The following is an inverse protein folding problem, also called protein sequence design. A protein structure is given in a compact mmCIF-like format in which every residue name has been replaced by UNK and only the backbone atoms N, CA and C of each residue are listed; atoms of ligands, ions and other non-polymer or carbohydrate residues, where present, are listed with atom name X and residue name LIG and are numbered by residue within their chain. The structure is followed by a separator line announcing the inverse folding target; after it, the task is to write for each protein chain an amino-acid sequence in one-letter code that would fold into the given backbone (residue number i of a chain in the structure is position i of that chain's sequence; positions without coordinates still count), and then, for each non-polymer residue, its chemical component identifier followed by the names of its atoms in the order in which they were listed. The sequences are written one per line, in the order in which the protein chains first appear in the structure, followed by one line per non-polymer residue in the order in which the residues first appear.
data_IF_778336995484
#
_entry.id   IF_778336995484
#
_cell.length_a   1.000
_cell.length_b   1.000
_cell.length_c   1.000
_cell.angle_alpha   90.00
_cell.angle_beta   90.00
_cell.angle_gamma   90.00
#
_symmetry.space_group_name_H-M   'P 1'
#
loop_
_entity.id
_entity.type
_entity.pdbx_description
1 polymer ?
#
# COMPACT_ATOMS: atom_id res chain seq x y z
N UNK A 1 -10.16 9.20 6.50
CA UNK A 1 -9.31 10.05 7.32
C UNK A 1 -7.63 9.56 7.56
N UNK A 2 -6.90 10.17 6.61
CA UNK A 2 -5.73 10.22 6.96
C UNK A 2 -5.31 10.54 8.66
N UNK A 3 -4.26 9.38 9.25
CA UNK A 3 -3.83 10.28 10.27
C UNK A 3 -2.74 9.41 10.76
N UNK A 4 -1.70 9.77 11.64
CA UNK A 4 -0.46 9.15 12.14
C UNK A 4 -0.26 9.77 12.98
N UNK A 5 0.44 9.00 14.21
CA UNK A 5 1.01 8.96 15.21
C UNK A 5 0.02 8.08 16.14
N UNK A 6 0.05 6.69 15.89
CA UNK A 6 -0.13 6.01 16.71
C UNK A 6 -2.10 5.84 16.29
N UNK A 7 -2.31 6.06 15.29
CA UNK A 7 -3.68 6.27 14.56
C UNK A 7 -3.67 5.99 13.22
N UNK A 8 -4.25 4.60 12.98
CA UNK A 8 -4.00 4.20 11.54
C UNK A 8 -4.68 5.43 10.83
N UNK A 9 -3.81 5.11 9.37
CA UNK A 9 -4.28 6.18 8.25
C UNK A 9 -5.62 5.30 7.52
N UNK A 10 -7.13 5.53 7.79
CA UNK A 10 -8.26 4.94 7.47
C UNK A 10 -8.33 4.72 5.86
N UNK A 11 -8.00 4.00 5.09
CA UNK A 11 -8.28 3.99 3.81
C UNK A 11 -9.71 2.97 3.79
N UNK A 12 -10.27 2.71 4.98
CA UNK A 12 -11.58 1.60 5.00
C UNK A 12 -12.81 2.41 4.57
N UNK A 13 -13.50 1.78 3.72
CA UNK A 13 -14.83 1.74 3.32
C UNK A 13 -15.39 0.60 3.86
N UNK A 14 -16.53 1.18 5.13
CA UNK A 14 -17.46 -0.08 5.32
C UNK A 14 -17.90 -0.51 4.72
N UNK A 15 -18.19 0.23 3.60
CA UNK A 15 -19.45 -0.71 2.24
C UNK A 15 -18.45 -1.54 1.75
N UNK A 16 -17.11 -1.59 1.69
CA UNK A 16 -16.56 -2.76 1.10
C UNK A 16 -15.98 -4.00 1.62
N UNK A 17 -16.61 -3.82 3.05
CA UNK A 17 -16.36 -5.10 4.24
C UNK A 17 -17.73 -5.94 4.08
N UNK A 18 -18.53 -5.64 3.20
CA UNK A 18 -20.37 -6.22 3.36
C UNK A 18 -20.52 -6.56 1.44
N UNK A 19 -19.22 -5.93 0.44
CA UNK A 19 -19.52 -6.21 -0.64
C UNK A 19 -18.30 -7.53 -1.09
N UNK A 20 -18.83 -8.12 -1.73
CA UNK A 20 -18.05 -9.83 -2.05
C UNK A 20 -16.62 -9.56 -2.84
N UNK A 21 -16.84 -8.42 -3.58
CA UNK A 21 -16.21 -8.00 -4.55
C UNK A 21 -14.67 -7.20 -4.33
N UNK A 22 -15.25 -6.37 -2.94
CA UNK A 22 -14.26 -5.42 -2.03
C UNK A 22 -14.37 -5.45 -0.92
N UNK A 23 -14.11 -6.93 -0.84
CA UNK A 23 -13.79 -7.65 0.93
C UNK A 23 -12.74 -7.41 1.66
N UNK A 24 -11.83 -6.95 1.11
CA UNK A 24 -10.47 -7.10 1.19
C UNK A 24 -9.97 -5.31 1.88
N UNK A 25 -9.64 -4.97 3.29
CA UNK A 25 -9.54 -3.77 3.46
C UNK A 25 -8.53 -3.05 2.83
N UNK A 26 -8.80 -1.89 2.52
CA UNK A 26 -7.69 -0.61 2.03
C UNK A 26 -7.18 0.00 2.96
N UNK A 27 -5.48 0.33 3.07
CA UNK A 27 -5.29 1.33 3.76
C UNK A 27 -4.82 2.24 3.05
N UNK A 28 -5.10 4.33 2.81
CA UNK A 28 -4.34 4.92 2.25
C UNK A 28 -4.37 4.62 0.47
N UNK A 29 -3.58 5.02 -0.29
CA UNK A 29 -3.19 4.18 -1.85
C UNK A 29 -2.43 2.68 -2.16
N UNK A 30 -1.85 2.16 -0.75
CA UNK A 30 -1.14 1.68 -1.23
C UNK A 30 -1.04 0.09 -0.17
N UNK A 31 -1.79 -0.01 0.69
CA UNK A 31 -2.36 -0.35 1.87
C UNK A 31 -2.97 -1.64 1.19
N UNK A 32 -2.80 -2.81 1.17
CA UNK A 32 -3.92 -3.61 0.75
C UNK A 32 -3.16 -5.06 -0.06
N UNK A 33 -3.62 -6.00 0.00
CA UNK A 33 -3.56 -7.04 -1.83
C UNK A 33 -3.51 -6.65 -2.96
N UNK A 34 -2.80 -6.51 -3.62
CA UNK A 34 -2.61 -6.16 -4.87
C UNK A 34 -3.16 -4.64 -5.13
N UNK A 35 -3.64 -3.45 -3.96
CA UNK A 35 -3.92 -2.30 -4.04
C UNK A 35 -2.67 -1.45 -4.45
N UNK A 36 -2.64 -0.33 -4.86
CA UNK A 36 -1.41 0.21 -5.65
C UNK A 36 -2.10 1.41 -6.33
N UNK A 37 -1.03 2.64 -5.84
CA UNK A 37 -1.66 3.71 -6.67
C UNK A 37 -3.39 3.86 -6.51
N UNK A 38 -4.07 3.20 -5.47
CA UNK A 38 -5.43 3.35 -4.98
C UNK A 38 -6.93 2.79 -6.27
N UNK A 39 -6.23 1.73 -7.01
CA UNK A 39 -6.42 0.68 -7.97
C UNK A 39 -5.80 -0.69 -7.73
N UNK A 40 -6.40 -1.68 -7.76
CA UNK A 40 -6.63 -2.82 -7.29
C UNK A 40 -6.45 -3.78 -8.78
N UNK A 41 -5.48 -4.26 -8.76
CA UNK A 41 -4.51 -4.99 -9.77
C UNK A 41 -4.78 -6.47 -9.13
N UNK A 42 -4.72 -7.52 -10.73
CA UNK A 42 -4.73 -8.80 -10.85
C UNK A 42 -3.02 -9.35 -10.51
N UNK A 43 -3.04 -10.89 -11.02
CA UNK A 43 -2.15 -11.23 -10.73
C UNK A 43 -1.10 -10.95 -11.91
N UNK A 44 -1.54 -10.31 -12.91
CA UNK A 44 -0.99 -10.12 -13.83
C UNK A 44 -0.77 -8.47 -14.37
N UNK A 45 -0.63 -8.11 -13.07
CA UNK A 45 -0.35 -6.26 -13.02
C UNK A 45 -1.74 -5.90 -14.06
N UNK A 46 -2.53 -5.73 -14.32
CA UNK A 46 -3.58 -5.73 -14.72
C UNK A 46 -4.66 -4.79 -13.73
N UNK A 47 -5.00 -3.25 -14.11
CA UNK A 47 -5.66 -2.67 -13.11
C UNK A 47 -7.40 -3.33 -13.39
N UNK A 48 -8.19 -4.06 -11.97
CA UNK A 48 -9.25 -4.67 -12.45
C UNK A 48 -10.29 -3.85 -12.93
N UNK A 49 -10.51 -2.23 -12.30
CA UNK A 49 -11.29 -1.09 -12.59
C UNK A 49 -11.08 -0.32 -14.17
N UNK A 50 -9.83 -0.46 -14.29
CA UNK A 50 -9.23 -0.07 -15.57
C UNK A 50 -8.37 -0.04 -16.28
N UNK A 51 -8.72 -0.82 -17.38
CA UNK A 51 -6.92 -1.32 -17.83
C UNK A 51 -6.17 -0.59 -17.98
N UNK A 52 -6.87 0.26 -18.72
CA UNK A 52 -5.87 1.62 -19.29
C UNK A 52 -4.90 2.60 -17.97
N UNK A 53 -5.41 2.03 -16.62
CA UNK A 53 -4.23 2.41 -15.74
C UNK A 53 -3.15 1.69 -15.29
N UNK A 54 -2.06 1.73 -16.04
CA UNK A 54 -0.52 1.17 -15.87
C UNK A 54 -0.33 0.53 -14.32
N UNK A 55 0.87 -0.21 -14.22
CA UNK A 55 1.42 -0.44 -13.16
C UNK A 55 2.22 0.63 -12.82
N UNK A 56 2.79 1.00 -13.63
CA UNK A 56 3.90 2.13 -14.12
C UNK A 56 3.07 3.46 -13.56
N UNK A 57 1.81 3.80 -13.84
CA UNK A 57 0.80 4.93 -13.83
C UNK A 57 0.89 4.72 -12.41
N UNK A 58 0.46 3.28 -11.56
CA UNK A 58 0.03 3.47 -10.01
C UNK A 58 1.39 3.78 -9.29
N UNK A 59 3.00 3.33 -9.37
CA UNK A 59 4.04 3.41 -9.02
C UNK A 59 4.58 5.07 -9.10
N UNK A 60 3.98 5.33 -10.03
CA UNK A 60 4.15 7.02 -10.31
C UNK A 60 3.03 7.71 -9.53
N UNK A 61 2.15 7.22 -8.66
CA UNK A 61 1.20 8.14 -7.72
C UNK A 61 1.76 8.02 -6.31
N UNK A 62 1.73 9.19 -5.92
CA UNK A 62 2.53 9.82 -4.56
C UNK A 62 1.63 8.72 -3.21
N UNK A 63 1.93 9.06 -2.81
CA UNK A 63 1.29 8.60 -0.98
C UNK A 63 0.52 9.33 -1.04
N UNK A 64 -0.84 9.23 0.10
CA UNK A 64 -2.26 9.45 0.33
C UNK A 64 -1.22 11.00 1.42
N UNK A 65 -2.37 11.72 1.55
CA UNK A 65 -1.31 12.97 2.37
C UNK A 65 -2.27 12.74 3.82
N UNK A 66 -1.47 13.03 5.10
CA UNK A 66 -2.14 12.67 6.08
C UNK A 66 -2.99 13.99 6.55
N UNK A 67 -3.33 13.79 7.74
CA UNK A 67 -4.54 15.22 8.42
C UNK A 67 -3.71 16.66 8.44
N UNK A 68 -2.13 16.66 8.50
CA UNK A 68 -1.69 17.86 8.25
C UNK A 68 -1.40 18.13 6.63
N UNK A 69 -1.60 17.21 5.68
CA UNK A 69 -1.37 17.82 4.28
C UNK A 69 0.30 16.82 3.86
N UNK A 70 0.92 16.47 4.30
CA UNK A 70 2.10 16.02 4.60
C UNK A 70 1.77 14.25 3.85
N UNK A 71 2.56 13.97 3.23
CA UNK A 71 3.07 12.34 2.70
C UNK A 71 2.84 11.27 3.86
N UNK A 72 1.70 10.95 3.66
CA UNK A 72 1.33 9.73 4.57
C UNK A 72 2.85 8.96 4.82
N UNK A 73 3.83 8.61 6.11
CA UNK A 73 4.90 7.61 6.62
C UNK A 73 4.22 6.44 6.22
N UNK A 74 3.05 5.99 6.86
CA UNK A 74 2.79 4.79 6.71
C UNK A 74 2.07 4.69 5.34
N UNK A 75 1.57 5.27 4.60
CA UNK A 75 1.15 4.62 2.97
C UNK A 75 2.50 4.94 1.95
N UNK A 76 2.92 5.39 2.27
CA UNK A 76 4.75 5.85 1.70
C UNK A 76 5.65 4.41 1.99
N UNK A 77 5.23 3.70 3.33
CA UNK A 77 5.98 2.17 3.26
C UNK A 77 5.36 1.36 2.76
N UNK A 78 3.78 1.12 2.31
CA UNK A 78 3.24 0.49 2.02
C UNK A 78 3.36 0.73 0.50
N UNK A 79 3.51 1.61 -0.15
CA UNK A 79 4.31 1.89 -1.30
C UNK A 79 5.62 1.48 -1.55
N UNK A 80 6.19 1.43 -0.64
CA UNK A 80 7.73 1.25 -1.11
C UNK A 80 7.57 -0.50 -1.01
N UNK A 81 6.88 -0.99 0.05
CA UNK A 81 7.05 -2.43 -0.02
C UNK A 81 5.74 -3.53 -0.90
N UNK A 82 5.05 -2.34 -1.84
CA UNK A 82 4.75 -2.63 -2.99
C UNK A 82 5.84 -2.97 -4.17
N UNK A 83 6.67 -2.08 -3.92
CA UNK A 83 7.50 -1.69 -4.93
C UNK A 83 8.79 -2.86 -5.14
N UNK A 84 9.10 -2.96 -3.89
CA UNK A 84 10.05 -3.97 -3.13
C UNK A 84 9.42 -5.30 -3.83
N UNK A 85 8.09 -5.93 -3.77
CA UNK A 85 7.36 -6.83 -4.37
C UNK A 85 7.42 -7.07 -5.53
N UNK A 86 7.10 -5.99 -6.45
CA UNK A 86 6.72 -6.03 -7.53
C UNK A 86 8.15 -5.85 -8.53
N UNK A 87 9.90 -5.45 -8.13
CA UNK A 87 11.13 -5.58 -8.22
C UNK A 87 11.40 -6.88 -7.85
N UNK A 88 11.59 -7.83 -6.99
CA UNK A 88 11.35 -8.69 -6.64
C UNK A 88 11.14 -10.10 -7.62
N UNK A 89 9.95 -9.74 -8.05
CA UNK A 89 9.43 -10.48 -8.74
C UNK A 89 9.90 -11.68 -10.14
N UNK A 90 10.19 -13.18 -9.82
CA UNK A 90 11.18 -13.33 -11.26
C UNK A 90 12.42 -13.07 -10.79
N UNK A 91 12.93 -12.93 -9.84
CA UNK A 91 14.68 -12.30 -9.15
C UNK A 91 14.72 -14.09 -8.68
N UNK A 92 15.86 -14.22 -8.88
CA UNK A 92 16.93 -15.80 -8.33
C UNK A 92 16.65 -15.27 -6.92
N UNK A 93 16.65 -14.06 -6.71
CA UNK A 93 16.81 -14.47 -4.42
C UNK A 93 15.20 -13.68 -4.43
N UNK A 94 13.76 -13.98 -5.16
CA UNK A 94 12.93 -13.21 -4.80
C UNK A 94 12.18 -13.76 -2.99
N UNK A 95 12.39 -15.27 -2.88
CA UNK A 95 12.14 -15.21 -1.42
C UNK A 95 12.82 -14.09 -0.29
N UNK A 96 14.61 -13.95 -0.70
CA UNK A 96 15.43 -13.40 0.20
C UNK A 96 14.48 -11.52 0.09
N UNK A 97 14.51 -11.05 -1.26
CA UNK A 97 13.85 -9.98 -1.67
C UNK A 97 12.44 -9.38 -0.69
N UNK A 98 11.83 -10.20 -0.78
CA UNK A 98 10.33 -10.83 -0.40
C UNK A 98 10.51 -10.11 1.28
N UNK A 99 11.80 -11.12 1.84
CA UNK A 99 11.55 -11.12 2.87
C UNK A 99 12.07 -9.38 3.63
N UNK A 100 12.91 -9.28 2.94
CA UNK A 100 13.66 -8.01 3.41
C UNK A 100 12.51 -6.62 2.88
N UNK A 101 11.60 -7.26 2.23
CA UNK A 101 10.45 -6.24 1.79
C UNK A 101 9.79 -5.82 3.11
N UNK A 102 9.04 -7.38 3.74
CA UNK A 102 8.29 -7.66 5.22
C UNK A 102 9.00 -6.52 6.33
N UNK A 103 10.28 -7.16 6.54
CA UNK A 103 10.96 -6.12 7.48
C UNK A 103 11.28 -5.28 7.22
N UNK A 104 11.07 -4.30 6.05
CA UNK A 104 11.14 -2.73 6.00
C UNK A 104 10.15 -2.51 6.44
N UNK A 105 8.93 -2.97 6.19
CA UNK A 105 7.94 -2.46 6.27
C UNK A 105 7.13 -2.73 7.73
N UNK A 106 7.37 -3.94 8.47
CA UNK A 106 7.57 -3.68 9.38
C UNK A 106 7.95 -2.75 10.46
N UNK A 107 9.08 -2.40 10.54
CA UNK A 107 10.32 -1.54 10.64
C UNK A 107 9.78 0.09 10.34
N UNK A 108 9.19 -0.08 9.54
CA UNK A 108 8.71 1.62 9.12
C UNK A 108 7.09 1.61 9.84
N UNK A 109 6.39 0.35 10.03
CA UNK A 109 4.77 0.86 10.72
C UNK A 109 4.97 0.84 12.04
N UNK A 110 6.04 0.15 12.70
CA UNK A 110 6.32 0.69 13.79
C UNK A 110 7.08 1.76 14.52
N UNK A 111 7.86 2.17 13.42
CA UNK A 111 8.54 3.37 13.75
C UNK A 111 7.23 4.94 14.06
N UNK A 112 6.20 4.56 12.81
CA UNK A 112 4.96 5.63 12.72
C UNK A 112 4.25 5.12 14.41
N UNK A 113 3.62 3.87 14.64
CA UNK A 113 2.91 3.34 15.75
C UNK A 113 3.87 4.45 17.11
N UNK A 114 4.63 3.94 17.41
CA UNK A 114 5.69 4.56 18.27
C UNK A 114 6.05 5.55 18.81
N UNK A 115 6.19 6.39 17.49
CA UNK A 115 6.78 7.47 16.94
C UNK A 115 5.14 8.68 18.21
N UNK A 116 5.98 10.06 18.79
CA UNK A 116 5.29 10.91 20.06
C UNK A 116 4.35 11.98 18.96
N UNK A 117 3.47 12.09 19.09
CA UNK A 117 2.24 13.06 18.45
C UNK A 117 2.73 14.13 18.46
#
# INVERSE_FOLDING_TARGET
MPVENGVAIMGWDYWSLFNADSYIPTFGLFGGPGYIGGHRFDDYNICVDDPSFTIDDAFSTPPALNSSGDASQSDAAFKDHDLAYYRANDQTNEAVLVLQADLALLQATLTVFLAPN
#
